data_IF_546047629817
#
_entry.id   IF_546047629817
#
_cell.length_a   1.000
_cell.length_b   1.000
_cell.length_c   1.000
_cell.angle_alpha   90.00
_cell.angle_beta   90.00
_cell.angle_gamma   90.00
#
_symmetry.space_group_name_H-M   'P 1'
#
loop_
_entity.id
_entity.type
_entity.pdbx_description
1 polymer ?
#
# COMPACT_ATOMS: atom_id res chain seq x y z
N UNK A 1 31.45 25.22 15.47
CA UNK A 1 30.60 24.36 14.54
C UNK A 1 29.31 24.68 13.80
N UNK A 2 29.50 26.46 13.38
CA UNK A 2 28.44 27.16 13.31
C UNK A 2 28.29 28.08 11.81
N UNK A 3 29.65 27.44 10.65
CA UNK A 3 29.19 28.15 9.27
C UNK A 3 29.15 27.58 8.25
N UNK A 4 28.90 26.15 8.17
CA UNK A 4 28.70 25.52 7.00
C UNK A 4 26.89 25.40 6.61
N UNK A 5 25.85 25.43 7.58
CA UNK A 5 24.77 25.92 7.43
C UNK A 5 24.31 27.12 6.40
N UNK A 6 24.96 28.32 6.87
CA UNK A 6 24.79 29.38 6.20
C UNK A 6 24.90 29.38 4.71
N UNK A 7 26.32 28.86 4.57
CA UNK A 7 26.46 28.67 3.11
C UNK A 7 25.14 27.92 2.02
N UNK A 8 24.83 26.79 2.76
CA UNK A 8 23.76 25.96 1.95
C UNK A 8 22.42 26.85 1.84
N UNK A 9 22.40 27.42 2.37
CA UNK A 9 21.04 28.56 2.84
C UNK A 9 21.34 29.76 1.16
N UNK A 10 22.13 29.70 1.03
CA UNK A 10 22.31 31.12 -0.26
C UNK A 10 22.52 30.71 -1.36
N UNK A 11 22.58 28.96 -1.31
CA UNK A 11 22.66 28.21 -2.89
C UNK A 11 21.48 27.77 -3.57
N UNK A 12 20.49 27.67 -2.13
CA UNK A 12 19.23 27.20 -3.04
C UNK A 12 18.14 28.52 -3.23
N UNK A 13 18.56 29.42 -2.63
CA UNK A 13 17.72 30.77 -3.20
C UNK A 13 18.07 31.57 -4.54
N UNK A 14 19.42 30.79 -5.15
CA UNK A 14 19.37 31.39 -7.01
C UNK A 14 19.52 30.21 -7.71
N UNK A 15 18.69 29.29 -7.66
CA UNK A 15 18.11 28.29 -8.76
C UNK A 15 16.71 28.43 -8.86
N UNK A 16 16.03 29.37 -8.57
CA UNK A 16 14.53 29.79 -9.08
C UNK A 16 14.36 30.84 -9.96
N UNK A 17 15.43 30.79 -11.15
CA UNK A 17 14.81 31.95 -12.07
C UNK A 17 15.28 31.78 -13.11
N UNK A 18 15.17 31.32 -14.52
CA UNK A 18 15.32 31.48 -15.67
C UNK A 18 14.32 30.81 -16.77
N UNK A 19 14.24 31.29 -17.78
CA UNK A 19 14.11 31.20 -19.49
C UNK A 19 13.28 29.52 -20.18
N UNK A 20 12.39 29.58 -20.78
CA UNK A 20 12.55 30.76 -22.19
C UNK A 20 11.16 29.96 -22.88
N UNK A 21 10.29 30.71 -23.20
CA UNK A 21 9.12 30.21 -23.94
C UNK A 21 10.08 30.21 -25.11
N UNK A 22 9.80 29.40 -26.32
CA UNK A 22 9.61 29.47 -27.67
C UNK A 22 8.86 28.63 -28.93
N UNK A 23 7.72 29.55 -29.38
CA UNK A 23 6.96 29.07 -30.49
C UNK A 23 7.72 29.15 -31.64
N UNK A 24 7.28 28.09 -32.23
CA UNK A 24 7.66 28.36 -34.13
C UNK A 24 7.21 27.07 -34.68
N UNK A 25 5.84 27.82 -35.69
CA UNK A 25 5.35 27.10 -36.51
C UNK A 25 6.08 26.02 -37.48
N UNK A 26 5.80 25.13 -38.15
CA UNK A 26 5.95 24.79 -39.24
C UNK A 26 5.10 23.57 -40.24
N UNK A 27 4.84 23.87 -40.76
CA UNK A 27 3.38 22.87 -41.75
C UNK A 27 4.15 21.23 -42.38
N UNK A 28 2.34 20.63 -42.69
CA UNK A 28 2.38 19.64 -43.38
C UNK A 28 3.24 18.72 -43.81
N UNK A 29 2.76 17.16 -43.02
CA UNK A 29 2.28 16.08 -44.09
C UNK A 29 1.34 15.10 -43.28
N UNK A 30 1.16 14.89 -44.80
CA UNK A 30 -0.15 13.57 -44.47
C UNK A 30 0.43 12.37 -44.20
N UNK A 31 0.07 11.15 -43.25
CA UNK A 31 0.27 9.79 -43.53
C UNK A 31 -0.80 8.60 -42.34
N UNK A 32 -1.76 8.50 -43.60
CA UNK A 32 -3.30 7.50 -42.38
C UNK A 32 -2.38 6.52 -42.62
N UNK A 33 -2.13 5.48 -41.01
CA UNK A 33 -1.78 4.40 -40.71
C UNK A 33 -2.81 3.71 -39.47
N UNK A 34 -3.74 3.00 -40.09
CA UNK A 34 -4.65 2.21 -39.16
C UNK A 34 -4.19 2.02 -38.30
N UNK A 35 -4.37 2.24 -36.73
CA UNK A 35 -4.29 1.56 -35.56
C UNK A 35 -5.22 0.54 -35.22
N UNK A 36 -4.39 -0.88 -35.77
CA UNK A 36 -5.21 -2.31 -35.04
C UNK A 36 -5.90 -1.68 -34.04
N UNK A 37 -6.97 -2.32 -33.14
CA UNK A 37 -7.81 -2.58 -32.51
C UNK A 37 -7.20 -3.76 -31.54
N UNK A 38 -5.57 -3.47 -30.78
CA UNK A 38 -5.01 -4.41 -29.81
C UNK A 38 -6.07 -4.80 -28.75
N UNK A 39 -7.24 -5.57 -28.99
CA UNK A 39 -7.63 -6.09 -27.64
C UNK A 39 -6.70 -6.87 -26.83
N UNK A 40 -6.06 -6.17 -25.84
CA UNK A 40 -5.78 -6.70 -24.97
C UNK A 40 -6.34 -7.59 -24.12
N UNK A 41 -6.52 -8.92 -24.52
CA UNK A 41 -7.14 -10.28 -23.55
C UNK A 41 -6.37 -10.00 -22.35
N UNK A 42 -7.33 -9.25 -20.78
CA UNK A 42 -6.47 -9.70 -20.20
C UNK A 42 -6.63 -10.86 -19.75
N UNK A 43 -5.49 -11.71 -19.98
CA UNK A 43 -4.97 -13.30 -19.30
C UNK A 43 -5.37 -12.91 -18.39
N UNK A 44 -6.23 -13.43 -17.10
CA UNK A 44 -6.08 -13.92 -15.50
C UNK A 44 -4.88 -14.30 -15.14
N UNK A 45 -3.87 -13.55 -14.94
CA UNK A 45 -2.74 -13.85 -14.72
C UNK A 45 -3.52 -14.54 -13.17
N UNK A 46 -2.87 -15.70 -13.21
CA UNK A 46 -2.92 -16.27 -11.84
C UNK A 46 -1.47 -16.34 -11.09
N UNK A 47 -1.22 -15.12 -11.45
CA UNK A 47 0.04 -14.82 -10.39
C UNK A 47 0.22 -15.78 -9.09
N UNK A 48 1.61 -16.02 -8.87
CA UNK A 48 1.69 -17.05 -7.54
C UNK A 48 1.62 -16.55 -6.04
N UNK A 49 0.56 -15.71 -5.95
CA UNK A 49 0.27 -15.37 -4.78
C UNK A 49 -0.17 -16.71 -3.82
N UNK A 50 -0.44 -17.85 -3.82
CA UNK A 50 -0.71 -18.86 -3.23
C UNK A 50 0.59 -19.76 -2.86
N UNK A 51 1.82 -19.06 -4.01
CA UNK A 51 2.95 -20.05 -3.50
C UNK A 51 3.48 -19.87 -2.50
N UNK A 52 4.14 -20.98 -2.41
CA UNK A 52 5.60 -20.46 -1.06
C UNK A 52 6.54 -19.59 -1.93
N UNK A 53 6.76 -18.19 -1.55
CA UNK A 53 7.91 -17.33 -2.38
C UNK A 53 9.07 -17.65 -0.91
N UNK A 54 9.64 -18.56 -1.65
CA UNK A 54 10.58 -18.55 -0.45
C UNK A 54 12.10 -17.23 -0.37
N UNK A 55 11.66 -15.96 -1.32
CA UNK A 55 12.35 -15.05 -1.36
C UNK A 55 11.49 -14.24 -1.17
N UNK A 56 11.01 -13.13 -0.14
CA UNK A 56 12.57 -12.46 0.71
C UNK A 56 11.17 -11.67 1.68
N UNK A 57 11.69 -12.15 2.67
CA UNK A 57 10.51 -11.11 3.73
C UNK A 57 11.24 -9.69 3.51
N UNK A 58 10.64 -8.78 2.86
CA UNK A 58 10.83 -7.27 2.55
C UNK A 58 9.92 -6.58 3.39
N UNK A 59 10.30 -5.45 4.22
CA UNK A 59 9.77 -4.76 4.48
C UNK A 59 9.30 -4.21 3.44
N UNK A 60 7.74 -3.53 3.53
CA UNK A 60 7.09 -2.90 2.53
C UNK A 60 7.95 -1.39 2.50
N UNK A 61 7.64 -1.42 1.25
CA UNK A 61 8.28 0.06 0.39
C UNK A 61 7.17 0.72 -0.28
N UNK A 62 7.18 2.20 0.30
CA UNK A 62 6.40 3.17 0.08
C UNK A 62 6.35 3.26 -1.44
N UNK A 63 4.89 3.73 -2.43
CA UNK A 63 4.65 3.60 -3.53
C UNK A 63 4.65 2.12 -4.13
N UNK A 64 4.83 1.10 -3.32
CA UNK A 64 4.56 -0.34 -4.12
C UNK A 64 3.38 -0.50 -3.54
N UNK A 65 2.74 -1.64 -5.02
CA UNK A 65 1.36 -2.35 -4.60
C UNK A 65 1.63 -4.05 -3.96
N UNK A 66 1.14 -4.01 -2.19
CA UNK A 66 1.02 -5.45 -2.30
C UNK A 66 -0.50 -5.99 -2.22
N UNK A 67 -0.81 -7.56 -2.29
CA UNK A 67 -1.42 -8.41 -1.74
C UNK A 67 -0.62 -8.63 -0.32
N UNK A 68 -1.67 -8.16 0.72
CA UNK A 68 -1.34 -8.74 2.13
C UNK A 68 -2.30 -10.20 2.80
N UNK A 69 -1.29 -11.05 2.70
CA UNK A 69 -1.44 -12.08 3.37
C UNK A 69 -0.86 -12.94 4.55
N UNK A 70 -2.31 -13.68 5.46
CA UNK A 70 -1.49 -14.46 6.52
C UNK A 70 -0.75 -15.21 5.94
N UNK A 71 0.39 -15.57 6.94
CA UNK A 71 1.17 -16.44 6.96
C UNK A 71 1.13 -17.95 6.79
N UNK A 72 0.60 -18.48 7.79
CA UNK A 72 -0.12 -19.43 8.11
C UNK A 72 -1.11 -20.37 6.89
N UNK A 73 -2.42 -19.81 7.06
CA UNK A 73 -3.51 -20.32 6.37
C UNK A 73 -3.38 -19.94 4.86
N UNK A 74 -3.08 -18.46 4.75
CA UNK A 74 -2.34 -17.58 3.51
C UNK A 74 -4.27 -16.69 2.73
N UNK A 75 -4.82 -16.71 4.02
CA UNK A 75 -5.93 -15.81 4.13
C UNK A 75 -5.60 -14.44 3.36
N UNK A 76 -6.09 -13.59 2.46
CA UNK A 76 -5.86 -12.12 1.83
C UNK A 76 -6.68 -11.14 2.52
N UNK A 77 -6.00 -10.74 3.16
CA UNK A 77 -7.00 -9.01 3.09
C UNK A 77 -7.34 -8.28 2.06
N UNK A 78 -9.01 -8.48 1.85
CA UNK A 78 -9.62 -7.75 0.66
C UNK A 78 -10.63 -7.00 1.21
N UNK A 79 -10.83 -5.85 0.25
CA UNK A 79 -12.11 -5.14 0.77
C UNK A 79 -13.09 -5.85 -0.41
N UNK A 80 -14.22 -6.42 0.18
CA UNK A 80 -15.37 -6.92 -1.16
C UNK A 80 -16.64 -6.42 -0.51
N UNK A 81 -17.31 -5.37 -1.19
CA UNK A 81 -18.80 -4.89 -1.24
C UNK A 81 -18.37 -3.87 -0.25
N UNK A 82 -17.14 -3.30 -0.21
CA UNK A 82 -17.36 -2.02 0.91
C UNK A 82 -16.58 -2.65 2.48
N UNK A 83 -16.35 -4.04 2.43
CA UNK A 83 -16.19 -4.93 3.42
C UNK A 83 -14.57 -5.09 3.41
N UNK A 84 -14.28 -4.73 4.73
CA UNK A 84 -13.09 -5.20 4.98
C UNK A 84 -12.73 -6.53 5.35
N UNK A 85 -12.42 -7.60 5.01
CA UNK A 85 -12.80 -8.80 4.66
C UNK A 85 -11.24 -9.63 4.56
N UNK A 86 -11.19 -11.29 4.84
CA UNK A 86 -10.30 -12.32 5.10
C UNK A 86 -11.11 -12.59 3.84
N UNK A 87 -10.33 -13.32 2.92
CA UNK A 87 -10.40 -13.98 1.86
C UNK A 87 -9.97 -15.22 1.42
N UNK A 88 -9.58 -16.48 1.11
CA UNK A 88 -8.94 -17.66 0.40
C UNK A 88 -8.24 -17.18 -1.08
N UNK A 89 -8.74 -16.71 -1.67
CA UNK A 89 -8.02 -16.17 -3.08
C UNK A 89 -8.31 -14.22 -3.77
N UNK A 90 -7.44 -14.69 -4.30
CA UNK A 90 -7.73 -13.06 -4.64
C UNK A 90 -8.91 -12.37 -5.56
N UNK A 91 -9.39 -11.25 -5.05
CA UNK A 91 -10.63 -11.16 -5.45
C UNK A 91 -10.80 -10.37 -6.91
N UNK A 92 -11.31 -10.90 -7.60
CA UNK A 92 -11.73 -10.82 -9.56
C UNK A 92 -11.69 -9.19 -9.55
N UNK A 93 -12.23 -8.71 -8.59
CA UNK A 93 -12.89 -7.30 -8.33
C UNK A 93 -11.07 -6.15 -8.11
N UNK A 94 -10.32 -6.71 -7.66
CA UNK A 94 -8.99 -6.33 -7.33
C UNK A 94 -8.92 -5.67 -6.24
N UNK A 95 -9.87 -5.73 -4.92
CA UNK A 95 -10.07 -5.45 -3.58
C UNK A 95 -8.64 -5.96 -3.10
N UNK A 96 -7.92 -7.13 -3.42
CA UNK A 96 -6.86 -7.38 -2.53
C UNK A 96 -5.71 -7.04 -2.79
N UNK A 97 -5.51 -5.27 -3.31
CA UNK A 97 -4.30 -4.87 -4.03
C UNK A 97 -4.62 -3.46 -2.95
N UNK A 98 -3.19 -3.52 -2.32
CA UNK A 98 -3.14 -2.69 -1.35
C UNK A 98 -1.77 -1.11 -1.91
N UNK A 99 -1.80 -0.39 -2.24
CA UNK A 99 -1.17 0.33 -2.12
C UNK A 99 -0.23 1.02 -1.12
N UNK A 100 1.05 0.75 -0.61
CA UNK A 100 1.74 0.98 0.30
C UNK A 100 2.13 2.52 0.54
N UNK A 101 1.97 3.47 1.44
CA UNK A 101 1.77 4.82 1.29
C UNK A 101 2.63 4.98 2.81
N UNK A 102 3.93 5.80 2.83
CA UNK A 102 4.72 6.52 4.13
C UNK A 102 4.41 8.10 3.87
N UNK A 103 3.73 8.07 5.34
CA UNK A 103 3.71 9.64 5.57
C UNK A 103 4.40 9.60 7.02
N UNK A 104 5.18 10.39 7.33
CA UNK A 104 6.41 10.95 8.68
C UNK A 104 7.14 9.40 9.17
N UNK A 105 7.25 8.63 8.44
CA UNK A 105 7.26 7.40 8.73
C UNK A 105 6.23 6.54 9.02
N UNK A 106 5.13 6.43 9.45
CA UNK A 106 3.81 5.69 9.39
C UNK A 106 3.31 5.58 8.14
N UNK A 107 3.29 3.91 8.10
CA UNK A 107 2.83 3.23 6.66
C UNK A 107 1.40 3.02 6.89
N UNK A 108 0.69 3.58 5.75
CA UNK A 108 -0.56 2.99 5.46
C UNK A 108 -0.50 2.14 4.48
N UNK A 109 -1.95 2.00 3.99
CA UNK A 109 -2.29 0.83 2.91
C UNK A 109 -3.78 1.23 2.65
N UNK A 110 -3.31 1.54 1.16
CA UNK A 110 -4.64 2.28 0.69
C UNK A 110 -4.98 1.22 -0.38
N UNK A 111 -6.43 1.32 -0.17
CA UNK A 111 -6.79 0.22 -1.33
C UNK A 111 -7.19 0.25 -2.97
N UNK A 112 -6.26 -0.02 -3.55
CA UNK A 112 -6.34 0.49 -5.37
C UNK A 112 -7.84 0.86 -6.17
N UNK A 113 -8.62 0.37 -5.31
CA UNK A 113 -9.98 0.08 -5.81
C UNK A 113 -10.66 1.24 -5.51
N UNK A 114 -11.11 0.97 -4.32
CA UNK A 114 -11.89 2.07 -3.68
C UNK A 114 -10.94 3.59 -3.24
N UNK A 115 -9.98 3.53 -3.37
CA UNK A 115 -9.17 4.85 -2.73
C UNK A 115 -8.93 4.92 -1.45
N UNK A 116 -9.45 3.87 -0.68
CA UNK A 116 -9.50 4.12 0.89
C UNK A 116 -8.58 3.61 1.82
N UNK A 117 -8.29 4.17 2.53
CA UNK A 117 -7.04 3.92 3.64
C UNK A 117 -7.70 2.36 4.97
N UNK A 118 -7.28 1.61 4.79
CA UNK A 118 -7.28 0.50 5.76
C UNK A 118 -7.02 1.48 7.27
N UNK A 119 -7.66 0.94 7.71
CA UNK A 119 -7.15 1.86 9.77
C UNK A 119 -8.29 0.89 10.56
N UNK A 120 -8.25 0.96 12.14
CA UNK A 120 -8.81 0.63 13.00
C UNK A 120 -10.11 1.47 13.61
N UNK A 121 -10.84 1.09 13.49
CA UNK A 121 -11.95 1.91 13.73
C UNK A 121 -12.78 2.44 15.34
N UNK A 122 -11.48 2.20 16.17
CA UNK A 122 -11.24 3.00 17.26
C UNK A 122 -12.27 1.68 18.65
N UNK A 123 -12.77 0.62 17.72
CA UNK A 123 -13.62 -0.11 18.63
C UNK A 123 -12.77 -1.95 18.75
N UNK A 124 -12.00 -1.63 18.42
CA UNK A 124 -10.92 -3.07 18.21
C UNK A 124 -11.47 -3.83 17.15
N UNK A 125 -11.60 -2.99 16.08
CA UNK A 125 -11.90 -3.83 14.58
C UNK A 125 -10.96 -2.77 13.46
N UNK A 126 -10.48 -3.38 12.69
CA UNK A 126 -10.53 -2.74 11.56
C UNK A 126 -11.05 -2.77 10.16
N UNK A 127 -11.00 -1.59 9.64
CA UNK A 127 -12.07 -0.81 8.23
C UNK A 127 -11.65 -0.22 7.44
N UNK A 128 -11.44 -0.44 6.51
CA UNK A 128 -11.62 0.56 5.11
C UNK A 128 -12.30 1.50 4.99
N UNK A 129 -12.30 2.47 5.37
CA UNK A 129 -13.50 3.56 5.11
C UNK A 129 -13.19 5.58 4.86
N UNK A 130 -11.56 5.49 5.34
CA UNK A 130 -10.82 6.61 5.42
C UNK A 130 -10.04 7.52 4.20
N UNK A 131 -10.75 8.27 3.58
CA UNK A 131 -9.82 9.22 2.33
C UNK A 131 -8.41 9.31 2.86
N UNK A 132 -8.09 9.71 4.05
CA UNK A 132 -6.57 10.55 4.23
C UNK A 132 -6.13 9.11 5.11
N UNK A 133 -4.92 9.90 5.29
CA UNK A 133 -3.83 8.78 5.94
C UNK A 133 -3.62 9.81 6.96
N UNK A 134 -4.65 8.99 8.36
CA UNK A 134 -4.51 9.95 9.98
C UNK A 134 -3.93 8.71 10.86
N UNK A 135 -4.16 9.08 12.43
CA UNK A 135 -3.48 8.43 12.89
C UNK A 135 -4.13 6.56 13.46
N UNK A 136 -5.24 6.73 12.94
CA UNK A 136 -5.92 5.49 12.52
C UNK A 136 -5.88 4.61 11.44
N UNK A 137 -5.52 4.82 10.56
CA UNK A 137 -4.76 4.30 9.19
C UNK A 137 -3.01 4.07 9.44
N UNK A 138 -2.65 4.61 10.51
CA UNK A 138 -0.98 4.67 10.77
C UNK A 138 -0.52 3.01 11.06
N UNK A 139 0.31 2.50 10.65
CA UNK A 139 0.84 1.29 10.88
C UNK A 139 2.43 1.42 11.15
N UNK A 140 2.90 0.72 11.82
CA UNK A 140 4.22 -0.09 12.10
C UNK A 140 4.44 -1.19 11.75
N UNK A 141 4.90 -1.87 11.02
CA UNK A 141 5.31 -3.25 10.20
C UNK A 141 6.31 -3.60 11.13
N UNK A 142 6.76 -4.86 12.05
CA UNK A 142 7.36 -4.96 12.98
C UNK A 142 7.86 -6.53 12.49
N UNK A 143 9.45 -7.04 12.19
CA UNK A 143 9.46 -8.08 12.07
C UNK A 143 8.93 -9.38 12.71
N UNK A 144 8.40 -10.45 12.55
CA UNK A 144 7.70 -11.46 13.78
C UNK A 144 9.09 -12.49 13.48
N UNK A 145 9.20 -13.00 14.68
CA UNK A 145 10.61 -14.35 14.61
C UNK A 145 10.37 -15.15 13.86
N UNK A 146 8.90 -16.08 13.89
CA UNK A 146 9.17 -16.64 12.77
C UNK A 146 8.81 -16.39 10.95
N UNK A 147 9.07 -15.28 11.42
CA UNK A 147 8.95 -13.97 10.12
C UNK A 147 7.96 -13.87 9.64
N UNK A 148 8.01 -12.99 8.46
CA UNK A 148 6.51 -11.87 8.47
C UNK A 148 6.98 -10.75 9.18
N UNK A 149 5.86 -9.95 9.01
CA UNK A 149 5.41 -8.88 10.21
C UNK A 149 4.39 -9.14 10.60
N UNK A 150 4.15 -8.54 12.01
CA UNK A 150 3.41 -8.03 13.09
C UNK A 150 2.70 -6.57 12.32
N UNK A 151 1.77 -6.09 11.70
CA UNK A 151 0.74 -4.70 11.35
C UNK A 151 0.74 -3.85 12.97
N UNK A 152 1.61 -3.34 13.06
CA UNK A 152 0.67 -2.61 14.16
C UNK A 152 0.69 -0.84 14.44
N UNK A 153 -0.55 -0.67 15.12
CA UNK A 153 -1.33 0.25 15.07
C UNK A 153 -0.78 0.88 16.64
N UNK A 154 -1.15 1.96 16.38
CA UNK A 154 -1.62 3.51 17.69
C UNK A 154 -2.76 3.04 18.50
N UNK A 155 -3.37 2.11 19.39
CA UNK A 155 -4.84 3.14 19.96
C UNK A 155 -4.53 3.62 20.96
N UNK A 156 -4.67 4.98 20.96
CA UNK A 156 -4.45 5.73 22.21
C UNK A 156 -3.03 5.88 22.56
N UNK A 157 -2.81 5.55 23.21
CA UNK A 157 -1.18 5.44 23.29
C UNK A 157 -0.71 3.99 23.77
N UNK A 158 -1.12 3.30 23.33
CA UNK A 158 -0.98 1.52 23.26
C UNK A 158 -0.82 0.88 22.18
N UNK A 159 0.54 -0.17 21.63
CA UNK A 159 0.07 -0.60 20.59
C UNK A 159 -0.85 -1.69 20.62
N UNK A 160 -1.23 -2.63 19.84
CA UNK A 160 -2.16 -2.90 19.06
C UNK A 160 -1.70 -4.01 17.84
N UNK A 161 -1.31 -4.63 17.83
CA UNK A 161 -1.19 -5.99 16.98
C UNK A 161 -2.39 -6.15 15.70
N UNK A 162 -2.43 -6.12 15.10
CA UNK A 162 -3.84 -6.71 13.96
C UNK A 162 -3.64 -8.30 13.90
N UNK A 163 -4.46 -8.40 13.90
CA UNK A 163 -5.08 -10.20 14.02
C UNK A 163 -6.14 -10.89 13.16
N UNK A 164 -6.48 -11.78 12.91
CA UNK A 164 -7.75 -12.67 12.47
C UNK A 164 -8.40 -12.83 13.46
N UNK A 165 -9.44 -12.48 13.22
CA UNK A 165 -11.30 -12.32 14.31
C UNK A 165 -11.83 -14.13 14.20
N UNK A 166 -12.13 -14.15 15.46
CA UNK A 166 -12.98 -15.57 15.86
C UNK A 166 -13.60 -15.84 15.02
N UNK A 167 -14.08 -15.39 13.45
CA UNK A 167 -14.84 -15.79 12.96
C UNK A 167 -14.07 -16.15 11.39
N UNK A 168 -12.67 -15.99 11.20
CA UNK A 168 -11.58 -16.15 10.54
C UNK A 168 -12.37 -15.37 9.25
N UNK A 169 -13.12 -14.31 9.33
CA UNK A 169 -13.32 -13.19 8.12
C UNK A 169 -12.85 -12.12 8.56
N UNK A 170 -13.32 -11.44 9.67
CA UNK A 170 -12.86 -10.01 10.38
C UNK A 170 -11.34 -9.86 10.50
N UNK A 171 -10.91 -8.52 10.62
CA UNK A 171 -9.78 -8.30 11.69
C UNK A 171 -10.21 -7.37 12.50
N UNK A 172 -8.68 -8.26 13.52
CA UNK A 172 -9.44 -7.37 14.75
C UNK A 172 -8.28 -6.81 15.62
N UNK A 173 -8.04 -6.07 16.58
CA UNK A 173 -6.69 -5.33 17.20
C UNK A 173 -7.01 -6.35 18.82
N UNK A 174 -5.33 -7.25 18.47
CA UNK A 174 -5.09 -7.49 20.16
C UNK A 174 -3.73 -6.99 20.78
N UNK A 175 -3.59 -7.03 22.06
CA UNK A 175 -2.46 -6.24 22.87
C UNK A 175 -1.38 -7.01 22.59
N UNK A 176 -1.11 -8.20 21.92
CA UNK A 176 0.41 -8.96 21.79
C UNK A 176 -0.08 -10.55 21.08
N UNK A 177 0.76 -10.98 20.12
CA UNK A 177 0.57 -12.39 19.65
C UNK A 177 -0.62 -11.52 18.53
N UNK A 178 -0.10 -10.74 17.32
CA UNK A 178 -1.26 -10.73 16.32
C UNK A 178 -1.01 -11.10 15.01
N UNK A 179 -1.14 -11.50 14.46
CA UNK A 179 -0.96 -12.11 13.14
C UNK A 179 0.21 -11.94 12.16
N UNK A 180 0.79 -13.25 12.08
CA UNK A 180 2.23 -12.78 11.02
C UNK A 180 1.61 -12.22 9.36
N UNK A 181 2.10 -11.65 9.01
CA UNK A 181 1.54 -10.96 7.64
C UNK A 181 2.76 -10.66 6.61
N UNK A 182 2.72 -11.26 5.26
CA UNK A 182 3.17 -11.42 4.42
C UNK A 182 2.84 -10.00 3.44
N UNK A 183 3.89 -9.18 2.73
CA UNK A 183 3.22 -8.31 1.80
C UNK A 183 3.95 -9.11 0.55
N UNK A 184 3.00 -9.56 -0.55
CA UNK A 184 3.57 -10.01 -1.56
C UNK A 184 3.25 -9.16 -2.85
N UNK A 185 4.59 -8.26 -3.04
CA UNK A 185 4.43 -7.52 -4.14
C UNK A 185 3.87 -7.69 -5.43
N UNK A 186 2.92 -7.18 -6.04
CA UNK A 186 2.16 -7.62 -7.36
C UNK A 186 3.45 -6.69 -8.36
#
# INVERSE_FOLDING_TARGET
MNNDIAKLQHAVSKKEHNFEENSASSTADTDTSSVASDTHTIKAVSVDYLLPLTSCVRVPWAGEIYVIRDRKRRYIITLTDGNLQLENKVAAGGGSYWICINTNGWFGFRNSVSGMFMGHDGRSKFVCRALYHRSYESFSPRAHPDGGYWLMTLHGNTWRAMSIGDNEKELVEVDDNGTAWEFVKV
#
